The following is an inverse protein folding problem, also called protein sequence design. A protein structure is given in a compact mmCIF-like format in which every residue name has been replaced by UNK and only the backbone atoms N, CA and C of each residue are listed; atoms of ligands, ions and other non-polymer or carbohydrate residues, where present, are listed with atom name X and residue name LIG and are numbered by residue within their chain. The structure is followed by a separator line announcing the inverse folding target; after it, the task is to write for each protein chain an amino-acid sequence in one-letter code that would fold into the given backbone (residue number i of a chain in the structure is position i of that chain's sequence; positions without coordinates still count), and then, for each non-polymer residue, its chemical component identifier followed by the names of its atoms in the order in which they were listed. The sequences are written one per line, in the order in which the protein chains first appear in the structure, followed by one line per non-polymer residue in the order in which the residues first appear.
data_IF_844277564051
#
_entry.id   IF_844277564051
#
_cell.length_a   1.000
_cell.length_b   1.000
_cell.length_c   1.000
_cell.angle_alpha   90.00
_cell.angle_beta   90.00
_cell.angle_gamma   90.00
#
_symmetry.space_group_name_H-M   'P 1'
#
loop_
_entity.id
_entity.type
_entity.pdbx_description
1 polymer ?
#
# COMPACT_ATOMS: atom_id res chain seq x y z
N UNK A 1 -29.04 -5.42 -19.33
CA UNK A 1 -28.14 -4.68 -18.41
C UNK A 1 -26.57 -5.03 -18.52
N UNK A 2 -25.39 -4.27 -18.79
CA UNK A 2 -24.00 -4.93 -18.99
C UNK A 2 -24.14 -5.26 -17.32
N UNK A 3 -23.20 -6.25 -17.47
CA UNK A 3 -22.44 -7.22 -16.02
C UNK A 3 -21.18 -7.04 -16.51
N UNK A 4 -20.16 -7.54 -15.52
CA UNK A 4 -19.09 -7.99 -15.24
C UNK A 4 -18.65 -9.55 -14.88
N UNK A 5 -18.96 -10.58 -15.83
CA UNK A 5 -19.31 -11.63 -15.63
C UNK A 5 -17.40 -12.02 -15.45
N UNK A 6 -16.75 -11.56 -16.46
CA UNK A 6 -15.24 -11.49 -16.14
C UNK A 6 -14.53 -11.22 -14.93
N UNK A 7 -15.47 -10.51 -13.85
CA UNK A 7 -14.73 -10.12 -12.14
C UNK A 7 -13.74 -11.26 -11.98
N UNK A 8 -14.47 -12.27 -11.16
CA UNK A 8 -13.46 -13.12 -10.77
C UNK A 8 -12.18 -13.64 -11.42
N UNK A 9 -12.20 -14.00 -12.61
CA UNK A 9 -11.05 -14.69 -13.77
C UNK A 9 -10.02 -13.51 -13.62
N UNK A 10 -10.92 -12.28 -14.16
CA UNK A 10 -9.43 -11.47 -13.92
C UNK A 10 -8.67 -10.88 -12.57
N UNK A 11 -9.79 -11.15 -11.53
CA UNK A 11 -8.86 -10.92 -10.17
C UNK A 11 -8.27 -12.46 -10.09
N UNK A 12 -8.19 -13.38 -9.96
CA UNK A 12 -7.68 -14.74 -9.54
C UNK A 12 -6.31 -14.50 -10.87
N UNK A 13 -6.06 -14.07 -12.21
CA UNK A 13 -5.63 -14.00 -13.02
C UNK A 13 -4.46 -13.00 -13.04
N UNK A 14 -4.75 -11.91 -11.41
CA UNK A 14 -3.55 -10.72 -11.18
C UNK A 14 -3.34 -11.20 -10.18
N UNK A 15 -3.34 -12.99 -9.62
CA UNK A 15 -3.04 -13.21 -8.54
C UNK A 15 -3.65 -13.16 -6.78
N UNK A 16 -4.96 -12.69 -7.24
CA UNK A 16 -6.15 -11.77 -5.75
C UNK A 16 -6.65 -13.11 -5.70
N UNK A 17 -6.70 -13.24 -4.06
CA UNK A 17 -7.52 -14.44 -3.43
C UNK A 17 -9.08 -14.01 -3.74
N UNK A 18 -10.14 -14.60 -4.11
CA UNK A 18 -11.09 -14.49 -4.40
C UNK A 18 -12.02 -15.65 -3.97
N UNK A 19 -13.02 -14.96 -3.00
CA UNK A 19 -14.45 -15.76 -2.32
C UNK A 19 -15.36 -15.32 -2.90
N UNK A 20 -15.99 -15.93 -3.63
CA UNK A 20 -17.47 -15.94 -4.31
C UNK A 20 -18.55 -15.99 -3.66
N UNK A 21 -19.16 -15.09 -3.40
CA UNK A 21 -20.69 -15.08 -2.37
C UNK A 21 -22.10 -15.35 -3.26
N UNK A 22 -22.14 -15.98 -2.99
CA UNK A 22 -23.74 -17.03 -2.89
C UNK A 22 -23.74 -16.58 -4.83
N UNK A 23 -24.97 -16.01 -4.99
CA UNK A 23 -25.71 -15.53 -6.00
C UNK A 23 -25.02 -14.46 -6.57
N UNK A 24 -23.61 -14.09 -7.00
CA UNK A 24 -23.21 -12.55 -6.98
C UNK A 24 -23.29 -12.45 -8.84
N UNK A 25 -23.22 -13.42 -9.65
CA UNK A 25 -23.94 -13.63 -11.29
C UNK A 25 -24.58 -12.62 -10.92
N UNK A 26 -25.92 -12.54 -10.36
CA UNK A 26 -27.37 -12.28 -10.31
C UNK A 26 -27.61 -11.50 -9.47
N UNK A 27 -27.08 -11.15 -8.41
CA UNK A 27 -26.94 -10.28 -7.24
C UNK A 27 -26.84 -8.26 -7.87
N UNK A 28 -27.61 -7.99 -8.30
CA UNK A 28 -27.57 -6.77 -8.40
C UNK A 28 -28.63 -5.38 -8.43
N UNK A 29 -28.50 -4.05 -8.50
CA UNK A 29 -29.44 -3.35 -8.39
C UNK A 29 -30.09 -3.29 -9.82
N UNK A 30 -30.98 -2.36 -9.99
CA UNK A 30 -31.72 -2.10 -11.19
C UNK A 30 -30.98 -0.62 -11.55
N UNK A 31 -30.83 -1.00 -12.98
CA UNK A 31 -30.46 0.62 -13.44
C UNK A 31 -29.41 0.38 -14.51
N UNK A 32 -28.59 1.15 -15.59
CA UNK A 32 -27.35 0.66 -15.99
C UNK A 32 -26.32 0.44 -15.19
N UNK A 33 -25.49 -0.10 -15.98
CA UNK A 33 -23.78 0.05 -15.56
C UNK A 33 -23.50 -0.80 -16.79
N UNK A 34 -21.93 0.66 -16.76
CA UNK A 34 -20.88 0.26 -17.82
C UNK A 34 -20.08 1.74 -17.08
N UNK A 35 -19.21 0.32 -16.51
CA UNK A 35 -18.41 0.73 -15.76
C UNK A 35 -16.67 1.65 -16.37
N UNK A 36 -16.55 2.39 -16.11
CA UNK A 36 -15.28 3.26 -16.89
C UNK A 36 -14.15 3.31 -15.54
N UNK A 37 -14.20 2.90 -14.48
CA UNK A 37 -13.57 3.08 -13.34
C UNK A 37 -13.91 2.11 -12.44
N UNK A 38 -12.60 1.98 -10.82
CA UNK A 38 -12.83 1.40 -9.95
C UNK A 38 -12.54 2.50 -9.11
N UNK A 39 -13.61 2.32 -7.90
CA UNK A 39 -14.08 3.38 -6.74
C UNK A 39 -13.26 2.67 -5.09
N UNK A 40 -12.57 3.39 -4.72
CA UNK A 40 -12.19 2.62 -3.02
C UNK A 40 -12.89 2.97 -2.49
N UNK A 41 -13.36 2.27 -1.38
CA UNK A 41 -14.17 2.83 -0.18
C UNK A 41 -13.38 2.23 1.39
N UNK A 42 -13.52 2.50 2.32
CA UNK A 42 -13.59 2.13 3.88
C UNK A 42 -14.85 1.31 4.25
N UNK A 43 -15.49 0.84 4.87
CA UNK A 43 -16.43 0.44 5.69
C UNK A 43 -16.63 0.95 6.88
N UNK A 44 -15.84 1.34 7.27
CA UNK A 44 -15.89 1.91 8.96
C UNK A 44 -16.34 0.94 9.84
N UNK A 45 -15.98 -0.47 9.27
CA UNK A 45 -15.73 -1.62 10.29
C UNK A 45 -14.61 -1.87 10.94
N UNK A 46 -14.22 -1.66 12.07
CA UNK A 46 -12.77 -2.24 12.61
C UNK A 46 -12.71 -3.93 12.29
N UNK A 47 -11.57 -4.51 11.23
CA UNK A 47 -11.32 -5.68 10.96
C UNK A 47 -9.93 -6.27 11.75
N UNK A 48 -9.82 -7.55 12.09
CA UNK A 48 -8.87 -7.94 12.67
C UNK A 48 -8.60 -9.40 11.84
N UNK A 49 -7.51 -10.23 12.30
CA UNK A 49 -6.54 -11.52 11.69
C UNK A 49 -7.92 -12.75 12.25
N UNK A 50 -8.52 -12.04 13.26
CA UNK A 50 -9.60 -13.35 13.74
C UNK A 50 -11.22 -12.47 13.60
N UNK A 51 -11.25 -11.83 12.82
CA UNK A 51 -12.37 -11.34 12.11
C UNK A 51 -12.57 -10.66 11.01
N UNK A 52 -11.98 -11.27 9.89
CA UNK A 52 -11.15 -10.65 8.71
C UNK A 52 -12.54 -9.50 8.07
N UNK A 53 -13.79 -10.03 7.78
CA UNK A 53 -14.58 -9.35 7.09
C UNK A 53 -16.02 -8.67 7.57
N UNK A 54 -15.76 -8.01 8.49
CA UNK A 54 -17.04 -7.43 9.29
C UNK A 54 -18.35 -6.76 8.76
N UNK A 55 -17.72 -6.14 7.97
CA UNK A 55 -18.40 -5.92 6.96
C UNK A 55 -19.69 -6.41 6.10
N UNK A 56 -18.79 -7.70 5.68
CA UNK A 56 -19.39 -8.48 4.11
C UNK A 56 -21.08 -9.01 4.58
N UNK A 57 -21.52 -9.46 5.58
CA UNK A 57 -23.01 -9.38 5.35
C UNK A 57 -23.92 -7.87 4.88
N UNK A 58 -23.45 -6.34 5.93
CA UNK A 58 -23.49 -5.30 5.18
C UNK A 58 -23.50 -5.82 3.49
N UNK A 59 -22.49 -5.52 3.51
CA UNK A 59 -22.02 -4.86 1.87
C UNK A 59 -22.77 -6.00 1.17
N UNK A 60 -23.58 -7.45 1.53
CA UNK A 60 -24.23 -7.97 0.64
C UNK A 60 -25.68 -7.56 0.29
N UNK A 61 -26.17 -7.52 2.12
CA UNK A 61 -27.93 -7.41 1.98
C UNK A 61 -27.91 -5.75 1.88
N UNK A 62 -27.07 -5.06 2.00
CA UNK A 62 -27.33 -3.38 2.32
C UNK A 62 -27.58 -3.18 4.12
N UNK A 63 -28.50 -2.32 4.18
CA UNK A 63 -28.54 -1.67 5.11
C UNK A 63 -30.54 -0.98 5.13
N UNK A 64 -31.05 -0.74 6.22
CA UNK A 64 -32.36 -0.35 5.90
C UNK A 64 -32.74 0.99 5.70
N UNK A 65 -31.87 1.47 5.66
CA UNK A 65 -31.56 3.19 4.36
C UNK A 65 -31.12 2.88 3.08
N UNK A 66 -30.32 1.74 3.09
CA UNK A 66 -29.55 1.29 1.52
C UNK A 66 -29.35 0.06 1.23
N UNK A 67 -30.58 -0.08 0.21
CA UNK A 67 -30.25 -1.43 0.05
C UNK A 67 -29.48 -1.98 -0.81
N UNK A 68 -28.81 -3.90 -0.77
CA UNK A 68 -27.79 -4.05 -0.94
C UNK A 68 -28.03 -4.36 -2.61
N UNK A 69 -27.23 -5.17 -3.34
CA UNK A 69 -25.24 -4.84 -2.99
C UNK A 69 -25.00 -3.54 -2.50
N UNK A 70 -23.89 -3.49 -2.04
CA UNK A 70 -23.26 -2.08 -1.62
C UNK A 70 -21.82 -2.12 -2.29
N UNK A 71 -21.30 -2.99 -3.39
CA UNK A 71 -20.02 -2.84 -3.85
C UNK A 71 -20.11 -4.23 -4.29
N UNK A 72 -19.45 -4.38 -5.57
CA UNK A 72 -18.82 -5.40 -6.41
C UNK A 72 -18.01 -6.88 -5.79
N UNK A 73 -16.95 -6.26 -4.52
CA UNK A 73 -16.33 -6.94 -3.91
C UNK A 73 -16.06 -6.41 -2.46
N UNK A 74 -15.80 -7.11 -1.48
CA UNK A 74 -15.37 -6.76 -0.33
C UNK A 74 -13.96 -7.52 -0.18
N UNK A 75 -12.66 -6.14 0.29
CA UNK A 75 -11.61 -6.75 1.09
C UNK A 75 -11.26 -7.15 2.35
N UNK A 76 -11.02 -8.31 2.46
CA UNK A 76 -11.16 -8.42 4.29
C UNK A 76 -9.85 -8.00 4.54
N UNK A 77 -9.42 -8.35 5.55
CA UNK A 77 -7.92 -7.69 6.64
C UNK A 77 -6.60 -8.18 5.71
N UNK A 78 -6.85 -9.61 5.35
CA UNK A 78 -5.68 -10.37 4.94
C UNK A 78 -5.79 -10.19 3.06
N UNK A 79 -6.69 -9.03 2.68
CA UNK A 79 -6.65 -8.88 1.45
C UNK A 79 -7.20 -9.55 0.19
N UNK A 80 -8.31 -11.21 1.02
CA UNK A 80 -9.05 -11.68 0.30
C UNK A 80 -10.15 -10.78 -0.41
N UNK A 81 -10.28 -10.92 -1.74
CA UNK A 81 -11.76 -10.00 -2.16
C UNK A 81 -13.15 -11.13 -2.53
N UNK A 82 -13.81 -10.90 -1.25
CA UNK A 82 -14.88 -11.12 -1.60
C UNK A 82 -15.86 -10.99 -2.43
N UNK A 83 -16.62 -11.28 -3.63
CA UNK A 83 -16.72 -11.27 -4.98
C UNK A 83 -18.41 -11.15 -4.78
N UNK A 84 -19.44 -10.19 -4.40
CA UNK A 84 -20.63 -10.22 -4.37
C UNK A 84 -21.60 -9.58 -5.04
N UNK A 85 -20.81 -9.07 -6.53
CA UNK A 85 -22.09 -8.74 -7.51
C UNK A 85 -21.37 -8.74 -9.03
N UNK A 86 -21.63 -9.04 -10.16
CA UNK A 86 -21.69 -9.12 -11.61
C UNK A 86 -21.72 -7.69 -11.68
N UNK A 87 -22.82 -6.92 -11.61
CA UNK A 87 -23.67 -5.89 -11.73
C UNK A 87 -23.60 -4.63 -10.71
N UNK A 88 -24.81 -3.78 -11.30
CA UNK A 88 -25.06 -2.03 -9.95
C UNK A 88 -25.15 -2.34 -8.89
N UNK A 89 -24.66 -1.52 -8.24
CA UNK A 89 -24.28 -1.71 -6.92
C UNK A 89 -24.73 -0.13 -6.32
N UNK A 90 -25.09 -0.27 -4.90
CA UNK A 90 -25.70 1.16 -4.41
C UNK A 90 -24.25 1.41 -3.48
N UNK A 91 -23.34 2.11 -3.96
CA UNK A 91 -21.90 2.33 -3.68
C UNK A 91 -21.00 3.47 -3.20
N UNK A 92 -21.65 4.08 -4.43
CA UNK A 92 -21.28 5.91 -5.55
C UNK A 92 -21.72 6.66 -4.80
N UNK A 93 -23.32 6.48 -5.26
CA UNK A 93 -24.57 7.71 -5.29
C UNK A 93 -24.11 8.27 -6.63
N UNK A 94 -24.43 9.57 -6.34
CA UNK A 94 -24.61 10.99 -7.35
C UNK A 94 -22.74 11.22 -6.89
N UNK A 95 -22.06 11.82 -8.19
CA UNK A 95 -20.71 11.83 -8.22
C UNK A 95 -20.51 12.91 -8.80
N UNK A 96 -19.58 14.01 -8.36
CA UNK A 96 -18.88 15.26 -9.23
C UNK A 96 -18.17 14.79 -10.35
N UNK A 97 -17.78 15.31 -11.02
CA UNK A 97 -16.83 15.25 -11.93
C UNK A 97 -15.12 15.06 -11.09
N UNK A 98 -13.99 13.87 -11.57
CA UNK A 98 -13.17 13.51 -10.98
C UNK A 98 -11.81 12.69 -11.67
N UNK A 99 -11.17 13.89 -12.23
CA UNK A 99 -10.18 13.43 -13.73
C UNK A 99 -11.11 12.63 -14.71
N UNK A 100 -11.08 11.60 -15.29
CA UNK A 100 -11.61 11.13 -16.29
C UNK A 100 -13.06 11.09 -15.73
N UNK A 101 -12.93 10.86 -14.52
CA UNK A 101 -14.89 10.31 -14.54
C UNK A 101 -15.81 11.66 -14.41
N UNK A 102 -16.91 11.15 -15.16
CA UNK A 102 -17.83 12.89 -15.18
C UNK A 102 -18.45 12.73 -14.01
N UNK A 103 -19.42 13.61 -13.88
CA UNK A 103 -20.45 13.89 -13.32
C UNK A 103 -21.22 13.33 -13.61
N UNK A 104 -22.46 12.61 -12.39
CA UNK A 104 -23.34 11.81 -13.04
C UNK A 104 -23.54 10.82 -11.70
N UNK A 105 -24.19 9.42 -12.73
CA UNK A 105 -24.42 8.68 -11.79
C UNK A 105 -23.30 7.33 -11.47
N UNK A 106 -22.64 7.74 -10.34
CA UNK A 106 -21.16 6.71 -9.90
C UNK A 106 -21.35 5.22 -10.08
N UNK A 107 -22.39 4.90 -9.24
CA UNK A 107 -22.92 3.11 -9.30
C UNK A 107 -23.33 2.71 -11.09
N UNK A 108 -23.58 3.62 -11.68
CA UNK A 108 -23.24 3.65 -13.25
C UNK A 108 -21.74 2.96 -13.71
N UNK A 109 -20.99 3.95 -13.21
CA UNK A 109 -19.65 4.66 -13.82
C UNK A 109 -18.48 3.75 -13.39
N UNK A 110 -18.77 3.12 -12.00
CA UNK A 110 -17.90 2.35 -11.61
C UNK A 110 -17.74 1.14 -11.04
N UNK A 111 -16.59 0.32 -10.69
CA UNK A 111 -16.58 -1.10 -9.88
C UNK A 111 -16.46 -0.17 -8.76
N UNK A 112 -17.26 -0.95 -7.30
CA UNK A 112 -16.43 -0.34 -5.97
C UNK A 112 -16.32 -1.79 -5.35
N UNK A 113 -14.34 -1.24 -4.58
CA UNK A 113 -14.17 -1.75 -3.39
C UNK A 113 -14.52 -1.35 -2.16
N UNK A 114 -14.94 -2.33 -1.61
CA UNK A 114 -15.51 -2.07 -0.03
C UNK A 114 -13.92 -2.93 1.23
N UNK A 115 -13.44 -1.73 1.63
CA UNK A 115 -11.99 -2.58 2.15
C UNK A 115 -12.25 -2.51 3.51
N UNK A 116 -11.89 -3.65 4.01
CA UNK A 116 -12.71 -3.72 5.99
C UNK A 116 -11.71 -3.05 6.42
N UNK A 117 -11.53 -1.76 7.02
CA UNK A 117 -11.06 -1.26 7.96
C UNK A 117 -11.76 0.01 8.52
N UNK A 118 -11.81 0.24 9.40
CA UNK A 118 -12.46 1.58 9.90
C UNK A 118 -12.45 3.01 9.46
N UNK A 119 -11.22 3.01 9.17
CA UNK A 119 -10.56 4.61 8.70
C UNK A 119 -10.61 5.97 9.82
N UNK A 120 -10.52 5.65 11.25
CA UNK A 120 -10.66 6.12 12.18
C UNK A 120 -9.43 6.31 12.74
N UNK A 121 -8.95 4.99 13.45
CA UNK A 121 -8.04 5.04 14.26
C UNK A 121 -6.97 3.65 13.43
N UNK A 122 -7.66 3.09 12.99
CA UNK A 122 -7.05 1.74 11.75
C UNK A 122 -7.20 2.32 10.58
N UNK A 123 -5.60 1.94 10.60
CA UNK A 123 -5.42 2.07 8.70
C UNK A 123 -5.31 0.42 7.56
N UNK A 124 -5.67 0.29 6.44
CA UNK A 124 -5.47 -0.53 5.76
C UNK A 124 -4.21 -1.15 6.14
N UNK A 125 -4.47 -2.65 6.27
CA UNK A 125 -3.21 -4.21 6.24
C UNK A 125 -2.38 -3.46 4.64
N UNK A 126 -1.09 -4.12 4.92
CA UNK A 126 -0.56 -3.85 3.47
C UNK A 126 -1.07 -4.82 2.42
N UNK A 127 -1.28 -6.15 3.17
CA UNK A 127 -2.34 -6.97 2.26
C UNK A 127 -3.23 -6.78 1.47
N UNK A 128 -4.47 -5.74 2.55
CA UNK A 128 -5.24 -4.85 1.77
C UNK A 128 -5.21 -4.64 0.71
N UNK A 129 -4.40 -3.51 1.00
CA UNK A 129 -3.59 -2.08 -0.43
C UNK A 129 -2.83 -3.18 -1.53
N UNK A 130 -1.64 -4.35 -1.14
CA UNK A 130 -1.25 -4.69 -2.57
C UNK A 130 -2.54 -5.34 -3.07
N UNK A 131 -3.38 -6.48 -2.42
CA UNK A 131 -4.32 -6.67 -3.42
C UNK A 131 -5.06 -6.01 -3.99
N UNK A 132 -5.64 -4.82 -3.55
CA UNK A 132 -6.29 -3.45 -3.72
C UNK A 132 -6.01 -3.31 -5.50
N UNK A 133 -4.54 -2.69 -5.44
CA UNK A 133 -3.35 -2.35 -6.38
C UNK A 133 -3.79 -3.24 -7.48
N UNK A 134 -3.42 -4.41 -7.22
CA UNK A 134 -3.45 -5.56 -8.09
C UNK A 134 -4.82 -5.92 -9.04
N UNK A 135 -5.83 -6.13 -8.13
CA UNK A 135 -7.52 -5.93 -8.52
C UNK A 135 -7.62 -4.86 -9.88
N UNK A 136 -7.06 -3.46 -8.89
CA UNK A 136 -7.65 -2.33 -9.59
C UNK A 136 -6.91 -2.17 -10.98
N UNK A 137 -5.61 -2.61 -10.89
CA UNK A 137 -4.64 -2.34 -12.24
C UNK A 137 -5.54 -3.47 -12.98
N UNK A 138 -5.60 -4.89 -12.48
CA UNK A 138 -6.26 -5.48 -13.59
C UNK A 138 -7.87 -5.58 -14.33
N UNK A 139 -8.65 -4.99 -13.80
CA UNK A 139 -9.50 -4.54 -14.12
C UNK A 139 -9.45 -2.90 -14.70
N UNK A 140 -9.05 -2.42 -14.72
CA UNK A 140 -8.84 -0.98 -15.67
C UNK A 140 -7.77 -1.55 -16.74
N UNK A 141 -6.87 -2.47 -17.04
CA UNK A 141 -6.25 -3.03 -17.75
C UNK A 141 -7.41 -3.59 -18.57
N UNK A 142 -8.45 -4.68 -18.15
CA UNK A 142 -9.18 -5.17 -18.87
C UNK A 142 -10.56 -4.39 -19.37
N UNK A 143 -10.77 -2.99 -18.60
CA UNK A 143 -12.07 -1.74 -19.41
C UNK A 143 -11.11 -1.01 -19.91
N UNK A 144 -9.50 -1.02 -21.18
CA UNK A 144 -9.11 -0.40 -21.61
C UNK A 144 -8.34 0.82 -20.62
N UNK A 145 -8.70 1.24 -19.95
CA UNK A 145 -8.14 2.73 -19.21
C UNK A 145 -7.53 2.83 -18.28
N UNK A 146 -6.88 4.02 -18.36
CA UNK A 146 -5.42 4.34 -17.30
C UNK A 146 -5.65 3.70 -15.92
N UNK A 147 -4.86 4.31 -15.18
CA UNK A 147 -4.71 4.38 -13.75
C UNK A 147 -5.69 5.79 -13.22
N UNK A 148 -5.44 6.56 -13.82
CA UNK A 148 -6.31 7.61 -13.87
C UNK A 148 -7.80 8.03 -13.14
N UNK A 149 -8.85 6.49 -13.54
CA UNK A 149 -9.85 6.15 -13.62
C UNK A 149 -9.87 5.51 -12.43
N UNK A 150 -8.91 5.34 -11.64
CA UNK A 150 -9.01 4.82 -10.21
C UNK A 150 -9.12 5.77 -9.08
N UNK A 151 -10.32 6.08 -8.22
CA UNK A 151 -10.49 7.01 -7.31
C UNK A 151 -10.74 6.87 -5.90
N UNK A 152 -10.90 7.37 -5.15
CA UNK A 152 -11.72 7.29 -3.37
C UNK A 152 -12.84 8.17 -3.62
N UNK A 153 -13.63 7.01 -3.13
CA UNK A 153 -15.05 7.89 -2.96
C UNK A 153 -14.69 9.61 -2.69
N UNK A 154 -14.10 10.13 -1.84
CA UNK A 154 -13.69 11.42 -1.11
C UNK A 154 -13.54 12.09 -2.89
N UNK A 155 -13.20 11.94 -3.81
CA UNK A 155 -12.69 12.69 -5.07
C UNK A 155 -13.78 12.10 -5.58
N UNK A 156 -15.20 12.06 -5.26
CA UNK A 156 -16.46 11.57 -6.19
C UNK A 156 -17.48 12.35 -5.72
N UNK A 157 -17.42 12.44 -4.38
CA UNK A 157 -18.49 12.66 -3.50
C UNK A 157 -19.00 14.01 -3.59
N UNK A 158 -19.91 14.34 -3.42
CA UNK A 158 -21.10 15.32 -3.61
C UNK A 158 -21.05 15.91 -2.54
N UNK A 159 -21.31 15.02 -1.52
CA UNK A 159 -22.13 15.08 0.11
C UNK A 159 -21.06 15.20 1.10
N UNK A 160 -19.60 15.38 0.43
CA UNK A 160 -18.82 15.58 1.58
C UNK A 160 -17.55 14.24 2.02
N UNK A 161 -18.18 13.00 1.34
CA UNK A 161 -17.61 11.61 2.05
C UNK A 161 -16.37 11.82 2.15
N UNK A 162 -15.58 11.27 3.12
CA UNK A 162 -13.90 11.29 3.61
C UNK A 162 -13.61 9.85 3.29
N UNK A 163 -14.05 9.10 2.66
CA UNK A 163 -13.39 7.97 2.30
C UNK A 163 -12.59 7.46 1.21
N UNK A 164 -11.42 6.72 1.12
CA UNK A 164 -10.88 5.70 2.13
C UNK A 164 -9.62 6.64 2.10
N UNK A 165 -9.65 6.70 4.56
CA UNK A 165 -8.93 7.65 4.74
C UNK A 165 -7.38 6.88 4.67
N UNK A 166 -6.38 7.43 5.67
CA UNK A 166 -5.04 6.95 5.26
C UNK A 166 -3.95 6.99 4.44
N UNK A 167 -4.87 7.00 3.42
CA UNK A 167 -4.27 6.90 2.17
C UNK A 167 -4.14 8.32 0.95
N UNK A 168 -2.58 8.39 0.51
CA UNK A 168 -2.55 9.29 -0.49
C UNK A 168 -2.98 8.53 -1.82
N UNK A 169 -4.14 9.66 -2.76
CA UNK A 169 -4.94 8.55 -3.61
C UNK A 169 -3.87 8.73 -5.28
N UNK A 170 -2.85 9.80 -5.17
CA UNK A 170 -2.06 10.14 -6.39
C UNK A 170 -1.02 9.23 -6.10
N UNK A 171 -0.82 8.90 -4.77
CA UNK A 171 0.20 7.47 -4.64
C UNK A 171 -0.29 6.79 -5.32
N UNK A 172 -1.41 6.05 -4.50
CA UNK A 172 -2.38 4.81 -4.75
C UNK A 172 -2.50 4.42 -6.58
N UNK A 173 -2.97 6.09 -7.44
CA UNK A 173 -2.57 5.92 -9.14
C UNK A 173 -1.75 5.29 -9.40
N UNK A 174 -0.07 6.27 -8.88
CA UNK A 174 0.90 5.57 -9.27
C UNK A 174 1.27 4.25 -9.13
N UNK A 175 0.86 3.57 -8.23
CA UNK A 175 0.88 1.87 -7.54
C UNK A 175 0.20 1.34 -8.48
N UNK A 176 -1.20 1.82 -9.07
CA UNK A 176 -1.55 0.96 -10.22
C UNK A 176 -1.35 1.37 -11.46
N UNK A 177 -0.35 2.07 -11.64
CA UNK A 177 0.17 2.50 -13.02
C UNK A 177 1.17 1.48 -13.12
N UNK A 178 1.98 1.61 -12.28
CA UNK A 178 3.38 0.37 -12.04
C UNK A 178 2.82 -1.18 -12.09
N UNK A 179 2.06 -1.11 -11.41
CA UNK A 179 1.52 -2.26 -11.64
C UNK A 179 0.60 -3.03 -12.92
N UNK A 180 0.16 -2.04 -13.69
CA UNK A 180 -0.20 -2.33 -14.84
C UNK A 180 0.28 -2.29 -16.10
N UNK A 181 1.39 -1.36 -15.82
CA UNK A 181 2.90 -1.37 -16.58
C UNK A 181 3.48 -2.65 -17.20
N UNK A 182 3.12 -3.96 -16.40
CA UNK A 182 3.35 -5.16 -16.21
C UNK A 182 5.23 -5.00 -15.37
N UNK A 183 5.39 -4.10 -14.80
CA UNK A 183 6.21 -3.91 -14.14
C UNK A 183 6.35 -5.12 -13.30
N UNK A 184 7.34 -5.96 -13.21
CA UNK A 184 8.26 -7.27 -12.67
C UNK A 184 8.69 -6.10 -11.64
N UNK A 185 7.60 -6.60 -10.15
CA UNK A 185 8.05 -5.15 -9.04
C UNK A 185 9.35 -5.64 -8.78
N UNK A 186 10.33 -4.50 -9.35
CA UNK A 186 11.83 -4.48 -9.27
C UNK A 186 11.61 -4.36 -7.55
N UNK A 187 12.62 -5.78 -7.04
CA UNK A 187 12.50 -5.32 -5.61
C UNK A 187 13.87 -5.65 -5.29
N UNK A 188 14.90 -4.92 -4.45
CA UNK A 188 16.23 -5.45 -3.86
C UNK A 188 16.10 -5.31 -2.76
N UNK A 189 17.09 -5.87 -2.10
CA UNK A 189 16.99 -5.69 -0.65
C UNK A 189 18.65 -5.91 -0.68
N UNK A 190 19.76 -4.83 0.24
CA UNK A 190 20.65 -4.71 0.44
C UNK A 190 20.58 -4.96 2.41
N UNK A 191 21.45 -5.81 2.70
CA UNK A 191 20.92 -5.89 3.93
C UNK A 191 22.92 -5.73 4.24
N UNK A 192 23.13 -5.35 5.59
CA UNK A 192 24.47 -4.81 6.26
C UNK A 192 25.63 -5.87 5.70
N UNK A 193 25.33 -7.19 5.78
CA UNK A 193 26.36 -8.36 5.28
C UNK A 193 26.79 -8.67 3.51
N UNK A 194 25.79 -7.22 2.84
CA UNK A 194 25.76 -7.33 1.17
C UNK A 194 26.76 -6.93 0.74
N UNK A 195 27.83 -7.86 -0.03
CA UNK A 195 29.20 -7.44 -0.58
C UNK A 195 28.94 -6.32 -1.36
N UNK A 196 29.77 -5.13 -1.20
CA UNK A 196 29.91 -4.23 -2.60
C UNK A 196 28.87 -3.26 -2.31
N UNK A 197 27.73 -3.37 -1.14
CA UNK A 197 26.89 -2.98 -1.22
C UNK A 197 26.35 -2.21 0.22
N UNK A 198 26.68 -2.18 0.68
CA UNK A 198 26.81 -1.89 2.32
C UNK A 198 28.06 -0.85 2.44
N UNK A 199 28.01 0.34 3.13
CA UNK A 199 29.28 0.98 3.47
C UNK A 199 28.89 1.15 5.22
N UNK A 200 30.18 1.32 5.93
CA UNK A 200 29.79 1.96 6.98
C UNK A 200 31.26 2.12 7.14
N UNK A 201 31.60 3.18 8.29
CA UNK A 201 32.80 3.76 8.80
C UNK A 201 33.30 2.43 9.80
N UNK A 202 34.33 3.10 10.67
CA UNK A 202 34.81 1.92 11.23
C UNK A 202 34.05 2.45 12.82
N UNK A 203 33.34 3.21 12.83
CA UNK A 203 32.92 3.52 14.36
C UNK A 203 31.52 2.55 14.34
N UNK A 204 31.17 1.82 13.33
CA UNK A 204 29.79 1.09 12.97
C UNK A 204 30.43 -0.08 13.58
N UNK A 205 29.96 -0.81 15.15
CA UNK A 205 30.15 -2.32 15.42
C UNK A 205 29.43 -3.60 14.42
N UNK A 206 29.81 -4.52 15.02
CA UNK A 206 28.77 -5.70 14.06
C UNK A 206 28.17 -6.63 15.75
N UNK A 207 27.10 -6.84 15.48
CA UNK A 207 26.27 -7.52 16.33
C UNK A 207 25.36 -8.48 15.91
N UNK A 208 25.51 -10.23 16.42
CA UNK A 208 24.83 -10.53 16.45
C UNK A 208 23.53 -11.20 16.91
N UNK A 209 23.36 -10.10 18.60
CA UNK A 209 22.49 -10.35 19.33
C UNK A 209 21.17 -10.78 19.63
N UNK A 210 20.32 -9.86 18.92
CA UNK A 210 19.34 -9.80 18.88
C UNK A 210 18.83 -10.81 17.55
N UNK A 211 17.81 -11.69 17.84
CA UNK A 211 16.97 -12.74 17.23
C UNK A 211 16.13 -11.82 15.86
N UNK A 212 15.88 -10.76 15.91
CA UNK A 212 15.27 -10.20 15.20
C UNK A 212 16.41 -9.81 13.92
N UNK A 213 17.28 -9.48 14.12
CA UNK A 213 17.86 -9.11 13.26
C UNK A 213 17.80 -9.99 11.33
N UNK A 214 17.89 -9.05 10.57
CA UNK A 214 17.59 -9.64 8.97
C UNK A 214 19.43 -10.41 8.81
N UNK A 215 19.63 -11.64 8.12
CA UNK A 215 20.54 -11.94 7.38
C UNK A 215 21.21 -12.78 8.78
N UNK A 216 22.72 -12.22 8.96
CA UNK A 216 23.22 -13.10 10.24
C UNK A 216 24.01 -12.41 11.34
N UNK A 217 24.28 -10.87 11.04
CA UNK A 217 24.38 -9.86 12.15
C UNK A 217 23.91 -8.13 11.58
N UNK A 218 24.02 -7.10 12.79
CA UNK A 218 23.48 -6.14 12.19
C UNK A 218 24.91 -4.82 12.67
N UNK A 219 24.84 -4.05 12.01
CA UNK A 219 25.30 -3.17 12.71
C UNK A 219 24.99 -2.16 13.96
N UNK A 220 25.68 -1.85 14.38
CA UNK A 220 25.58 -1.00 15.96
C UNK A 220 26.02 0.20 16.31
N UNK A 221 26.15 1.72 16.50
CA UNK A 221 26.95 2.82 16.74
C UNK A 221 26.36 3.40 17.96
N UNK A 222 27.34 4.38 18.59
CA UNK A 222 26.76 5.00 19.67
C UNK A 222 26.23 6.58 18.74
N UNK A 223 25.08 7.30 19.53
CA UNK A 223 24.73 8.59 18.70
C UNK A 223 25.83 9.56 18.81
N UNK A 224 25.64 10.47 18.14
CA UNK A 224 27.06 11.66 17.83
C UNK A 224 26.43 12.82 17.39
N UNK A 225 26.83 14.05 17.39
CA UNK A 225 26.57 15.32 17.03
C UNK A 225 27.10 15.35 15.46
N UNK A 226 27.63 14.54 14.92
CA UNK A 226 28.39 14.61 13.49
C UNK A 226 27.19 13.87 12.69
N UNK A 227 27.10 13.78 11.24
CA UNK A 227 27.08 12.61 10.13
C UNK A 227 28.24 11.78 10.28
N UNK A 228 27.74 10.38 10.38
CA UNK A 228 28.50 9.38 9.81
C UNK A 228 27.51 8.60 9.50
N UNK A 229 26.85 8.02 7.90
CA UNK A 229 26.39 7.30 7.81
C UNK A 229 26.50 5.88 7.53
N UNK A 230 25.75 4.66 7.55
CA UNK A 230 25.91 3.17 7.28
C UNK A 230 24.58 3.24 5.96
N UNK A 231 25.67 2.96 4.86
CA UNK A 231 25.24 3.49 3.29
C UNK A 231 24.81 2.41 2.99
N UNK A 232 23.45 2.33 2.34
CA UNK A 232 22.84 1.37 1.38
C UNK A 232 22.95 1.26 -0.09
N UNK A 233 23.38 0.61 -1.01
CA UNK A 233 24.00 1.01 -2.32
C UNK A 233 22.96 0.26 -3.25
N UNK A 234 22.52 0.66 -4.19
CA UNK A 234 21.32 0.04 -5.11
C UNK A 234 21.34 0.20 -6.34
N UNK A 235 21.13 -0.69 -7.34
CA UNK A 235 21.28 -0.74 -8.67
C UNK A 235 19.73 -0.44 -9.05
N UNK A 236 19.20 0.81 -9.20
CA UNK A 236 18.67 1.39 -9.49
C UNK A 236 17.96 1.60 -10.91
N UNK A 237 17.06 0.40 -11.52
CA UNK A 237 16.68 0.34 -13.26
C UNK A 237 16.51 1.05 -13.90
N UNK A 238 15.81 1.95 -13.06
CA UNK A 238 14.84 3.52 -13.85
C UNK A 238 14.83 4.39 -13.06
N UNK A 239 14.71 5.84 -13.37
CA UNK A 239 14.30 6.77 -12.26
C UNK A 239 13.07 6.30 -11.93
N UNK A 240 12.33 6.51 -11.10
CA UNK A 240 10.67 6.54 -10.81
C UNK A 240 10.51 6.47 -9.43
N UNK A 241 9.29 6.18 -8.78
CA UNK A 241 8.70 6.12 -7.36
C UNK A 241 9.35 5.03 -6.88
N UNK A 242 10.10 4.84 -5.83
CA UNK A 242 10.22 3.50 -4.59
C UNK A 242 9.73 3.63 -3.72
N UNK A 243 8.99 2.49 -3.30
CA UNK A 243 9.01 2.41 -1.67
C UNK A 243 10.09 1.92 -1.18
N UNK A 244 10.07 2.76 -0.12
CA UNK A 244 11.45 2.30 0.38
C UNK A 244 10.66 2.07 2.17
N UNK A 245 11.51 0.54 2.24
CA UNK A 245 11.68 -0.29 3.48
C UNK A 245 12.50 -0.61 4.43
N UNK A 246 12.37 -0.61 5.71
CA UNK A 246 13.94 -0.60 6.46
C UNK A 246 13.79 -2.23 7.17
N UNK A 247 14.48 -2.71 8.06
CA UNK A 247 14.54 -4.19 9.07
C UNK A 247 15.95 -3.44 9.76
N UNK A 248 15.07 -3.67 11.25
CA UNK A 248 16.07 -3.48 12.19
C UNK A 248 15.90 -4.66 13.74
N UNK A 249 16.55 -5.04 14.32
CA UNK A 249 16.29 -5.30 15.38
C UNK A 249 15.69 -4.32 16.16
N UNK A 250 14.76 -4.58 17.15
CA UNK A 250 13.82 -3.72 18.55
C UNK A 250 14.78 -3.84 19.97
N UNK A 251 14.94 -3.26 20.64
CA UNK A 251 15.65 -3.22 22.01
C UNK A 251 15.08 -1.83 22.17
N UNK A 252 14.73 -1.67 23.76
CA UNK A 252 14.72 -1.26 24.43
C UNK A 252 15.46 0.40 24.73
N UNK A 253 16.95 -0.47 25.18
CA UNK A 253 18.29 0.21 24.52
C UNK A 253 18.52 1.07 23.19
N UNK A 254 18.22 0.98 22.28
CA UNK A 254 18.04 1.60 20.99
C UNK A 254 17.52 2.43 20.64
N UNK A 255 18.11 3.39 19.72
CA UNK A 255 17.48 4.68 19.29
C UNK A 255 16.26 4.89 19.13
N UNK A 256 15.75 6.08 19.82
CA UNK A 256 14.14 6.70 19.39
C UNK A 256 13.87 7.28 18.28
N UNK A 257 15.08 7.75 18.00
CA UNK A 257 15.32 8.81 16.90
C UNK A 257 16.27 8.68 15.88
N UNK A 258 16.42 7.82 15.09
CA UNK A 258 17.63 6.96 14.29
C UNK A 258 16.90 7.91 12.91
N UNK A 259 17.85 8.66 12.25
CA UNK A 259 17.41 9.35 10.91
C UNK A 259 18.12 8.18 9.76
N UNK A 260 16.82 7.98 9.32
CA UNK A 260 17.13 7.22 7.89
C UNK A 260 17.57 8.67 6.95
N UNK A 261 18.46 8.62 5.71
CA UNK A 261 18.46 9.14 4.87
C UNK A 261 18.50 8.86 3.11
N UNK A 262 16.95 9.06 2.97
CA UNK A 262 16.89 8.61 1.33
C UNK A 262 17.54 10.03 0.05
N UNK A 263 18.28 9.49 -0.95
CA UNK A 263 18.86 10.19 -1.86
C UNK A 263 17.85 10.25 -2.83
N UNK A 264 16.94 11.21 -2.77
CA UNK A 264 16.05 11.56 -4.15
C UNK A 264 16.00 11.95 -5.06
N UNK A 265 15.91 12.16 -6.29
CA UNK A 265 16.08 12.95 -7.76
C UNK A 265 16.13 15.15 -7.03
N UNK A 266 15.45 15.23 -6.01
CA UNK A 266 15.02 16.79 -5.49
C UNK A 266 16.66 16.56 -4.29
N UNK A 267 17.09 15.66 -3.90
CA UNK A 267 17.93 15.69 -2.87
C UNK A 267 17.83 15.16 -1.86
N UNK A 268 18.22 14.65 -0.79
CA UNK A 268 18.28 14.13 0.62
C UNK A 268 16.78 14.25 1.10
N UNK A 269 16.19 13.42 1.30
CA UNK A 269 14.81 13.31 2.32
C UNK A 269 15.15 12.64 3.68
N UNK A 270 15.27 13.35 5.13
CA UNK A 270 14.98 12.36 6.38
C UNK A 270 14.04 12.24 6.73
N UNK A 271 14.13 10.77 7.15
CA UNK A 271 12.72 10.27 8.07
C UNK A 271 13.43 9.43 9.21
N UNK A 272 12.83 10.15 10.43
CA UNK A 272 13.08 9.85 11.92
C UNK A 272 12.29 8.67 12.24
N UNK A 273 13.33 7.59 12.81
CA UNK A 273 12.20 5.41 13.16
C UNK A 273 12.49 5.34 14.77
N UNK A 274 11.67 4.99 15.37
CA UNK A 274 12.15 4.76 16.64
C UNK A 274 12.59 2.87 16.66
N UNK A 275 13.64 2.72 16.97
CA UNK A 275 14.36 1.70 16.57
C UNK A 275 14.03 0.78 18.24
N UNK A 276 13.10 1.14 19.28
CA UNK A 276 12.90 0.71 20.14
C UNK A 276 12.12 -0.13 20.22
N UNK A 277 10.94 0.30 18.86
CA UNK A 277 9.39 -0.94 18.98
C UNK A 277 9.81 -1.49 17.42
N UNK A 278 8.82 -2.33 17.32
CA UNK A 278 8.01 -2.56 15.62
C UNK A 278 9.28 -3.56 15.24
N UNK A 279 10.50 -4.13 15.48
CA UNK A 279 11.40 -4.24 15.06
C UNK A 279 11.53 -5.78 14.56
N UNK A 280 12.03 -6.09 13.94
CA UNK A 280 11.93 -8.02 12.98
C UNK A 280 10.85 -8.06 11.97
N UNK A 281 10.77 -6.76 11.07
CA UNK A 281 9.35 -7.15 10.26
C UNK A 281 10.39 -5.43 9.58
N UNK A 282 9.43 -5.39 8.18
CA UNK A 282 9.81 -4.66 7.04
C UNK A 282 8.84 -3.40 7.66
N UNK A 283 9.47 -2.15 7.51
CA UNK A 283 8.83 -1.20 8.18
C UNK A 283 8.99 0.39 7.09
N UNK A 284 8.06 0.51 6.39
CA UNK A 284 8.11 1.57 5.14
C UNK A 284 8.45 2.67 5.66
N UNK A 285 9.24 3.27 5.24
CA UNK A 285 10.07 4.65 5.72
C UNK A 285 9.20 5.85 4.77
N UNK A 286 8.67 5.39 3.66
CA UNK A 286 7.84 6.18 2.48
C UNK A 286 8.19 5.62 1.10
N UNK A 287 7.40 6.52 -0.23
CA UNK A 287 7.78 6.31 -1.27
C UNK A 287 8.29 7.62 -1.59
N UNK A 288 9.84 7.47 -2.37
CA UNK A 288 10.34 7.96 -3.02
C UNK A 288 10.61 8.43 -4.41
N UNK A 289 10.53 9.31 -4.73
CA UNK A 289 11.07 9.14 -6.53
C UNK A 289 13.17 9.07 -6.42
N UNK A 290 13.05 8.03 -6.97
CA UNK A 290 14.69 7.84 -6.55
C UNK A 290 15.32 7.98 -8.03
N UNK A 291 16.49 8.27 -8.72
CA UNK A 291 17.45 8.43 -9.89
C UNK A 291 17.51 7.01 -10.42
N UNK A 292 17.53 6.55 -11.55
CA UNK A 292 18.29 5.47 -11.90
C UNK A 292 20.02 5.23 -11.99
N UNK A 293 20.75 4.23 -11.89
CA UNK A 293 22.01 3.92 -11.99
C UNK A 293 22.55 3.17 -9.87
N UNK A 294 23.51 2.89 -10.57
CA UNK A 294 24.45 2.38 -9.67
C UNK A 294 24.81 3.29 -8.02
N UNK A 295 24.51 3.45 -7.19
CA UNK A 295 24.58 4.31 -6.08
C UNK A 295 23.95 4.59 -4.77
N UNK A 296 24.26 5.22 -3.38
CA UNK A 296 23.96 5.07 -2.43
C UNK A 296 23.00 6.04 -2.37
N UNK A 297 21.58 4.64 -1.87
CA UNK A 297 20.26 5.71 -2.15
C UNK A 297 19.51 5.43 -0.67
N UNK A 298 19.95 4.97 0.34
CA UNK A 298 19.10 4.76 1.40
C UNK A 298 20.60 4.88 2.71
N UNK A 299 20.72 5.61 3.92
CA UNK A 299 21.50 5.33 4.78
C UNK A 299 20.65 5.63 6.35
N UNK A 300 21.05 4.93 7.04
CA UNK A 300 20.63 5.45 8.59
C UNK A 300 21.83 6.26 9.24
N UNK A 301 21.74 7.36 9.50
CA UNK A 301 23.07 7.98 10.69
C UNK A 301 23.20 7.89 11.93
N UNK A 302 24.30 7.93 12.58
CA UNK A 302 24.00 8.11 14.05
C UNK A 302 23.98 9.73 14.42
N UNK A 303 23.40 10.60 13.41
CA UNK A 303 23.36 11.67 14.17
C UNK A 303 22.14 12.22 14.40
N UNK A 304 22.29 12.05 15.85
CA UNK A 304 21.26 12.60 16.65
C UNK A 304 21.55 12.97 18.00
N UNK A 305 20.13 13.41 18.68
CA UNK A 305 20.55 13.28 20.34
C UNK A 305 19.56 11.99 21.30
N UNK A 306 19.06 11.89 20.62
CA UNK A 306 18.21 10.56 21.54
C UNK A 306 19.36 9.65 21.87
N UNK A 307 19.41 9.27 23.41
CA UNK A 307 20.48 8.29 23.70
C UNK A 307 20.10 7.00 23.05
N UNK A 308 21.05 5.99 23.40
CA UNK A 308 20.29 4.45 22.82
C UNK A 308 21.28 4.14 21.66
N UNK A 309 21.82 3.26 21.34
CA UNK A 309 22.56 2.72 19.87
C UNK A 309 21.57 2.79 19.15
N UNK A 310 22.14 3.57 17.73
CA UNK A 310 21.72 3.56 16.44
C UNK A 310 22.23 2.13 15.38
N UNK A 311 21.14 1.59 14.95
CA UNK A 311 21.34 -0.01 14.38
C UNK A 311 20.88 0.73 12.81
N UNK A 312 22.03 -0.02 12.20
CA UNK A 312 21.71 -0.44 10.59
C UNK A 312 21.99 -1.90 10.17
N UNK A 313 20.41 -2.92 9.80
CA UNK A 313 20.80 -3.59 9.25
C UNK A 313 20.25 -3.98 7.74
N UNK A 314 18.49 -3.90 6.99
CA UNK A 314 18.77 -4.13 5.85
C UNK A 314 17.80 -2.94 5.32
N UNK A 315 17.68 -2.99 3.93
CA UNK A 315 16.67 -1.81 3.74
C UNK A 315 16.26 -2.61 2.26
N UNK A 316 15.15 -2.33 2.02
CA UNK A 316 14.39 -2.81 0.72
C UNK A 316 13.84 -1.69 -0.06
N UNK A 317 14.44 -1.98 -1.57
CA UNK A 317 14.02 -0.97 -2.58
C UNK A 317 12.61 -1.87 -3.13
N UNK A 318 10.87 -1.07 -3.49
CA UNK A 318 10.71 -1.65 -4.02
C UNK A 318 9.75 -0.99 -5.43
N UNK A 319 9.84 -0.78 -7.04
CA UNK A 319 9.16 -0.10 -7.61
C UNK A 319 7.93 0.00 -7.21
N UNK A 320 6.95 1.51 -7.33
CA UNK A 320 5.98 1.68 -6.84
C UNK A 320 5.92 2.29 -9.06
#
# INVERSE_FOLDING_TARGET
MATIPWLVDVLRSAGVQVVVEGDWLNRMRPGSFDPIGVLWHHTASTSSATNPHPALNICINGRPDLAGPLCQALVDYHGVFHVISAGRCNHAGVSRGSGPIPAGDGNTLMIGWEIDYNGVDQEMTAAQYNASIAATAAVLTRLGKDASHARGHRETSTTGKIDPSFIDLNVMRADVAAKMAGGTAWSSIVDNSTAGRFTASANWGVSSYSGQRYGADYRYADPVAASDPAWYRFAVPAAGNYRVDAWWPANSGYNSAAPYIVATTTGNRTVTVDQRVTGGQWRTLGTFALPTGDANRVAVSRWTTAPGLVIADAVRLTRV
#
